data_IF_383064019921
#
_entry.id   IF_383064019921
#
_cell.length_a   1.000
_cell.length_b   1.000
_cell.length_c   1.000
_cell.angle_alpha   90.00
_cell.angle_beta   90.00
_cell.angle_gamma   90.00
#
_symmetry.space_group_name_H-M   'P 1'
#
loop_
_entity.id
_entity.type
_entity.pdbx_description
1 polymer ?
#
# COMPACT_ATOMS: atom_id res chain seq x y z
N UNK A 1 7.85 10.66 24.75
CA UNK A 1 7.49 10.39 23.41
C UNK A 1 7.16 11.66 22.76
N UNK A 2 7.79 12.47 22.22
CA UNK A 2 6.50 13.89 21.62
C UNK A 2 5.41 13.04 20.68
N UNK A 3 4.65 13.82 20.82
CA UNK A 3 3.04 13.69 20.43
C UNK A 3 3.48 13.91 18.91
N UNK A 4 3.67 12.43 18.29
CA UNK A 4 3.66 12.47 16.41
C UNK A 4 2.34 12.55 16.25
N UNK A 5 2.33 13.99 15.50
CA UNK A 5 0.89 14.56 14.67
C UNK A 5 1.47 13.97 13.21
N UNK A 6 0.92 12.78 12.68
CA UNK A 6 1.29 11.81 11.75
C UNK A 6 -0.29 12.88 10.61
N UNK A 7 0.42 13.29 9.44
CA UNK A 7 -1.11 14.33 8.60
C UNK A 7 -0.65 13.71 7.79
N UNK A 8 0.30 12.81 7.16
CA UNK A 8 0.60 12.16 5.65
C UNK A 8 -0.31 11.64 4.54
N UNK A 9 -1.32 11.09 5.35
CA UNK A 9 -2.69 11.23 4.85
C UNK A 9 -3.99 11.96 5.22
N UNK A 10 -4.54 12.34 4.11
CA UNK A 10 -5.47 13.65 4.37
C UNK A 10 -6.29 13.29 3.70
N UNK A 11 -7.82 12.19 4.80
CA UNK A 11 -8.97 12.21 4.04
C UNK A 11 -10.05 13.72 3.29
N UNK A 12 -9.68 14.82 3.77
CA UNK A 12 -10.60 16.11 3.35
C UNK A 12 -10.51 16.33 1.69
N UNK A 13 -9.62 15.00 1.19
CA UNK A 13 -9.63 15.33 -0.44
C UNK A 13 -9.62 14.03 -0.77
N UNK A 14 -10.14 12.81 -0.45
CA UNK A 14 -10.38 11.63 -0.55
C UNK A 14 -11.59 12.01 -0.84
N UNK A 15 -12.18 11.83 -2.18
CA UNK A 15 -13.71 11.83 -2.99
C UNK A 15 -13.62 9.69 -2.49
N UNK A 16 -14.34 9.29 -1.95
CA UNK A 16 -14.45 7.93 -1.94
C UNK A 16 -15.63 7.36 -2.67
N UNK A 17 -16.38 8.35 -3.47
CA UNK A 17 -17.52 7.95 -4.79
C UNK A 17 -16.44 7.50 -6.02
N UNK A 18 -15.76 8.75 -6.06
CA UNK A 18 -15.03 8.54 -7.30
C UNK A 18 -14.11 7.68 -6.98
N UNK A 19 -13.50 7.71 -6.25
CA UNK A 19 -12.22 6.85 -6.07
C UNK A 19 -13.05 5.53 -6.40
N UNK A 20 -14.05 4.70 -5.65
CA UNK A 20 -14.51 3.75 -6.03
C UNK A 20 -15.18 3.21 -7.51
N UNK A 21 -16.14 4.26 -7.81
CA UNK A 21 -16.26 4.25 -9.24
C UNK A 21 -15.21 4.54 -10.03
N UNK A 22 -14.01 4.68 -9.86
CA UNK A 22 -13.05 4.22 -10.90
C UNK A 22 -12.11 3.15 -10.87
N UNK A 23 -12.61 2.68 -9.46
CA UNK A 23 -12.39 0.95 -9.80
C UNK A 23 -12.94 -0.27 -10.40
N UNK A 24 -12.26 -1.37 -10.82
CA UNK A 24 -13.36 -2.45 -11.26
C UNK A 24 -14.16 -2.76 -10.53
N UNK A 25 -15.41 -3.01 -10.86
CA UNK A 25 -16.86 -3.85 -10.63
C UNK A 25 -16.10 -5.21 -10.05
N UNK A 26 -16.03 -5.49 -9.34
CA UNK A 26 -15.38 -6.68 -8.70
C UNK A 26 -15.88 -7.08 -7.22
N UNK A 27 -16.29 -7.98 -6.74
CA UNK A 27 -16.79 -8.21 -5.42
C UNK A 27 -15.76 -9.70 -4.71
N UNK A 28 -14.77 -9.08 -4.36
CA UNK A 28 -14.12 -10.06 -3.66
C UNK A 28 -14.22 -10.95 -2.30
N UNK A 29 -15.72 -10.48 -1.94
CA UNK A 29 -16.22 -11.05 -0.88
C UNK A 29 -16.78 -12.67 -1.28
N UNK A 30 -17.22 -12.08 -2.02
CA UNK A 30 -17.94 -13.64 -2.96
C UNK A 30 -17.24 -14.52 -3.72
N UNK A 31 -16.30 -14.45 -3.72
CA UNK A 31 -14.78 -15.52 -3.75
C UNK A 31 -14.16 -16.30 -2.76
N UNK A 32 -13.77 -17.11 -3.28
CA UNK A 32 -12.57 -18.35 -2.31
C UNK A 32 -11.48 -18.49 -3.49
N UNK A 33 -10.31 -18.54 -3.00
CA UNK A 33 -9.42 -19.10 -3.57
C UNK A 33 -9.12 -20.76 -3.41
N UNK A 34 -9.43 -21.44 -4.81
CA UNK A 34 -9.68 -22.69 -5.01
C UNK A 34 -8.20 -23.05 -4.50
N UNK A 35 -7.92 -24.63 -4.04
CA UNK A 35 -6.63 -25.39 -3.37
C UNK A 35 -6.28 -24.78 -2.03
N UNK A 36 -4.53 -25.41 -1.98
CA UNK A 36 -4.46 -25.44 -1.00
C UNK A 36 -3.81 -23.89 -0.58
N UNK A 37 -4.46 -22.75 0.62
CA UNK A 37 -3.88 -21.28 0.64
C UNK A 37 -2.71 -21.95 1.45
N UNK A 38 -1.25 -21.27 1.46
CA UNK A 38 -0.55 -21.21 2.47
C UNK A 38 -0.33 -20.72 3.66
N UNK A 39 -0.47 -20.50 4.95
CA UNK A 39 -0.42 -19.69 6.04
C UNK A 39 0.30 -18.54 5.72
N UNK A 40 1.12 -17.91 4.84
CA UNK A 40 1.88 -16.47 4.50
C UNK A 40 2.24 -17.05 3.00
N UNK A 41 2.23 -15.63 2.17
CA UNK A 41 3.00 -15.55 1.09
C UNK A 41 4.10 -15.21 1.23
N UNK A 42 4.50 -14.86 2.37
CA UNK A 42 6.43 -14.89 2.61
C UNK A 42 7.02 -13.50 2.16
N UNK A 43 5.67 -12.32 1.28
CA UNK A 43 6.57 -11.26 0.98
C UNK A 43 7.05 -10.26 2.25
N UNK A 44 6.52 -10.44 2.92
CA UNK A 44 7.18 -9.68 4.57
C UNK A 44 8.97 -9.58 4.81
N UNK A 45 8.83 -10.68 3.98
CA UNK A 45 10.31 -11.34 4.85
C UNK A 45 11.47 -10.44 3.87
N UNK A 46 11.07 -10.10 2.33
CA UNK A 46 11.33 -9.42 1.01
C UNK A 46 11.57 -8.02 1.15
N UNK A 47 10.79 -7.69 1.91
CA UNK A 47 10.34 -6.38 2.12
C UNK A 47 11.46 -4.91 2.65
N UNK A 48 11.99 -4.36 1.95
CA UNK A 48 12.96 -3.46 2.91
C UNK A 48 11.97 -2.23 3.25
N UNK A 49 12.32 -2.35 4.80
CA UNK A 49 12.01 -1.54 5.90
C UNK A 49 12.19 -0.02 5.78
N UNK A 50 11.33 0.73 5.38
CA UNK A 50 11.44 2.41 5.03
C UNK A 50 11.22 3.06 6.08
N UNK A 51 11.59 3.85 6.14
CA UNK A 51 10.95 5.27 7.20
C UNK A 51 10.64 6.26 6.48
N UNK A 52 9.14 6.84 6.70
CA UNK A 52 8.87 8.55 6.23
C UNK A 52 9.76 9.73 6.90
N UNK A 53 10.41 9.18 7.71
CA UNK A 53 11.37 10.36 8.39
C UNK A 53 10.18 11.44 8.69
N UNK A 54 10.25 12.59 8.87
CA UNK A 54 9.29 13.93 9.03
C UNK A 54 8.38 14.11 7.86
N UNK A 55 9.11 13.80 6.78
CA UNK A 55 8.18 14.01 5.53
C UNK A 55 6.70 13.13 5.64
N UNK A 56 5.33 14.02 5.17
CA UNK A 56 4.03 13.54 5.23
C UNK A 56 3.71 13.08 4.19
N UNK A 57 4.29 11.85 3.84
CA UNK A 57 4.79 11.11 2.78
C UNK A 57 4.19 9.13 2.64
N UNK A 58 3.35 9.28 3.99
CA UNK A 58 2.80 8.28 4.32
C UNK A 58 1.97 7.30 2.89
N UNK A 59 1.29 8.19 2.44
CA UNK A 59 0.42 7.49 1.14
C UNK A 59 0.96 7.32 -0.36
N UNK A 60 2.47 8.02 0.08
CA UNK A 60 3.36 7.59 -1.24
C UNK A 60 4.50 6.27 -0.60
N UNK A 61 4.69 5.96 0.13
CA UNK A 61 4.90 4.73 1.22
C UNK A 61 4.18 3.23 1.12
N UNK A 62 2.91 3.50 1.20
CA UNK A 62 1.84 3.00 1.01
C UNK A 62 1.49 2.25 -0.57
N UNK A 63 1.64 3.24 -1.38
CA UNK A 63 1.32 3.18 -2.61
C UNK A 63 2.67 2.51 -3.41
N UNK A 64 4.05 3.02 -2.83
CA UNK A 64 5.50 2.17 -3.19
C UNK A 64 5.30 0.39 -2.58
N UNK A 65 4.95 0.32 -1.65
CA UNK A 65 4.79 -0.84 -0.94
C UNK A 65 3.98 -1.83 -1.58
N UNK A 66 2.38 -1.27 -2.12
CA UNK A 66 1.39 -1.92 -3.31
C UNK A 66 2.65 -2.18 -4.70
N UNK A 67 3.14 -1.27 -4.66
CA UNK A 67 3.75 -1.63 -6.52
C UNK A 67 5.34 -2.79 -6.13
N UNK A 68 5.69 -2.80 -5.06
CA UNK A 68 6.74 -3.87 -4.67
C UNK A 68 6.17 -4.81 -4.90
N UNK A 69 4.97 -4.91 -4.18
CA UNK A 69 3.81 -6.43 -4.28
C UNK A 69 3.78 -7.12 -5.60
N UNK A 70 3.24 -6.28 -6.14
CA UNK A 70 2.77 -6.15 -7.88
C UNK A 70 3.43 -6.60 -8.26
N UNK A 71 5.13 -5.93 -8.52
CA UNK A 71 6.33 -6.15 -8.87
C UNK A 71 6.72 -7.44 -8.84
N UNK A 72 6.39 -8.12 -7.40
CA UNK A 72 7.03 -9.35 -7.02
C UNK A 72 6.36 -10.29 -7.78
N UNK A 73 5.23 -10.62 -7.67
CA UNK A 73 3.82 -11.37 -7.89
C UNK A 73 4.25 -11.43 -9.36
N UNK A 74 4.35 -10.44 -10.36
CA UNK A 74 4.50 -10.42 -11.90
C UNK A 74 5.99 -10.81 -12.57
N UNK A 75 7.05 -10.39 -11.72
CA UNK A 75 8.86 -10.89 -12.17
C UNK A 75 9.40 -11.93 -11.05
N UNK A 76 8.69 -12.21 -10.01
CA UNK A 76 9.36 -13.16 -8.97
C UNK A 76 10.37 -12.62 -8.23
N UNK A 77 10.84 -11.28 -9.12
CA UNK A 77 12.06 -10.42 -8.22
C UNK A 77 11.25 -9.32 -7.23
N UNK A 78 12.60 -8.81 -6.49
CA UNK A 78 11.97 -7.93 -5.35
C UNK A 78 12.87 -6.70 -5.91
N UNK A 79 11.36 -5.45 -6.42
CA UNK A 79 12.37 -4.04 -6.76
C UNK A 79 11.69 -2.95 -5.72
N UNK A 80 12.68 -2.49 -5.11
CA UNK A 80 11.83 -1.27 -4.56
C UNK A 80 11.57 0.16 -5.57
N UNK A 81 10.13 0.30 -4.84
CA UNK A 81 9.94 1.87 -5.65
C UNK A 81 9.88 3.42 -4.66
N UNK A 82 10.29 4.41 -5.32
CA UNK A 82 10.37 5.25 -4.58
C UNK A 82 9.01 6.19 -3.89
N UNK A 83 8.82 6.01 -2.95
CA UNK A 83 7.90 6.36 -1.86
C UNK A 83 7.71 8.47 -2.30
N UNK A 84 8.81 9.13 -2.24
CA UNK A 84 8.52 10.34 -2.60
C UNK A 84 8.11 10.56 -3.81
N UNK A 85 8.44 9.94 -4.95
CA UNK A 85 8.10 9.71 -6.39
C UNK A 85 6.06 9.80 -6.25
N UNK A 86 5.94 8.95 -5.71
CA UNK A 86 4.56 8.55 -5.25
C UNK A 86 3.62 9.23 -4.61
N UNK A 87 4.63 9.76 -3.50
CA UNK A 87 3.56 11.22 -3.24
C UNK A 87 3.57 12.52 -4.13
N UNK A 88 4.92 12.77 -4.38
CA UNK A 88 4.57 14.03 -4.91
C UNK A 88 3.82 13.91 -6.58
N UNK A 89 4.13 12.77 -7.06
CA UNK A 89 2.53 12.70 -8.25
C UNK A 89 1.22 12.76 -7.50
N UNK A 90 1.02 11.88 -6.74
CA UNK A 90 -0.02 11.97 -5.87
C UNK A 90 -0.77 13.31 -5.67
N UNK A 91 0.34 14.16 -5.06
CA UNK A 91 -0.24 15.84 -4.46
C UNK A 91 -0.46 16.47 -6.01
N UNK A 92 0.56 16.11 -6.58
CA UNK A 92 -0.09 16.79 -8.21
C UNK A 92 -1.72 16.67 -8.55
N UNK A 93 -1.70 15.32 -8.77
CA UNK A 93 -3.64 14.78 -9.14
C UNK A 93 -4.82 15.60 -7.87
N UNK A 94 -4.21 15.10 -6.30
CA UNK A 94 -4.82 16.27 -5.61
C UNK A 94 -4.91 18.00 -5.63
N UNK A 95 -4.19 18.18 -6.75
CA UNK A 95 -3.86 19.65 -6.44
C UNK A 95 -3.22 20.42 -5.23
N UNK A 96 -2.17 19.71 -4.82
CA UNK A 96 -1.33 20.21 -3.86
C UNK A 96 -0.02 20.93 -4.23
N UNK A 97 0.41 21.79 -3.10
CA UNK A 97 1.61 22.27 -3.53
C UNK A 97 2.64 22.50 -1.93
N UNK A 98 2.28 21.81 -1.28
CA UNK A 98 3.13 21.75 0.07
C UNK A 98 3.40 20.23 0.84
N UNK A 99 4.02 19.96 1.95
CA UNK A 99 4.01 18.88 2.31
C UNK A 99 3.11 18.82 3.05
N UNK A 100 1.79 18.25 3.07
CA UNK A 100 0.45 18.88 3.72
C UNK A 100 -0.26 17.17 3.53
N UNK A 101 0.41 15.78 3.27
CA UNK A 101 -0.36 14.58 2.70
C UNK A 101 -0.80 14.91 1.71
N UNK A 102 -1.34 13.35 1.21
CA UNK A 102 -2.26 12.87 0.11
C UNK A 102 -3.37 11.83 0.00
N UNK A 103 -4.02 12.05 -0.60
CA UNK A 103 -5.41 11.26 -0.45
C UNK A 103 -4.99 9.67 -1.42
N UNK A 104 -5.54 8.01 -0.97
CA UNK A 104 -5.28 7.26 -1.77
C UNK A 104 -5.75 7.39 -3.08
N UNK A 105 -6.71 8.13 -3.21
CA UNK A 105 -7.37 8.60 -4.49
C UNK A 105 -6.38 9.06 -5.50
N UNK A 106 -5.73 10.26 -5.11
CA UNK A 106 -4.12 10.93 -5.35
C UNK A 106 -3.43 9.84 -6.32
N UNK A 107 -3.10 8.85 -4.92
CA UNK A 107 -1.18 8.18 -5.27
C UNK A 107 -1.91 6.67 -5.93
N UNK A 108 -3.07 6.58 -5.74
CA UNK A 108 -3.68 5.36 -6.62
C UNK A 108 -3.37 5.83 -8.21
N UNK A 109 -4.40 7.17 -8.74
CA UNK A 109 -4.29 7.68 -10.11
C UNK A 109 -3.47 8.02 -10.73
N UNK A 110 -2.39 8.76 -9.69
CA UNK A 110 -0.69 8.75 -9.68
C UNK A 110 -0.14 7.83 -10.28
N UNK A 111 -0.03 6.93 -9.68
CA UNK A 111 0.64 5.15 -10.16
C UNK A 111 -0.18 4.79 -11.58
N UNK A 112 -1.51 5.12 -11.92
CA UNK A 112 -1.79 4.93 -13.06
C UNK A 112 -1.60 5.60 -13.96
N UNK A 113 -1.61 6.86 -13.64
CA UNK A 113 -1.14 7.88 -14.92
C UNK A 113 0.13 8.25 -15.38
N UNK A 114 0.97 8.34 -13.71
CA UNK A 114 2.63 8.43 -14.55
C UNK A 114 3.59 7.38 -13.99
N UNK A 115 2.91 6.50 -13.33
CA UNK A 115 3.83 4.99 -13.32
C UNK A 115 4.42 5.45 -11.96
N UNK A 116 5.07 4.25 -11.48
CA UNK A 116 6.36 4.00 -10.19
C UNK A 116 7.57 4.29 -10.72
N UNK A 117 8.36 5.44 -9.90
CA UNK A 117 9.65 5.29 -9.71
C UNK A 117 10.38 4.62 -9.17
N UNK A 118 11.41 3.41 -9.88
CA UNK A 118 12.05 2.29 -9.17
C UNK A 118 13.65 3.14 -8.62
N UNK A 119 13.66 2.65 -6.93
CA UNK A 119 14.20 3.37 -6.26
C UNK A 119 15.96 3.05 -6.64
N UNK A 120 16.36 1.92 -7.20
CA UNK A 120 17.38 1.52 -7.16
C UNK A 120 17.28 0.67 -9.10
N UNK A 121 17.91 1.59 -9.31
CA UNK A 121 18.48 1.45 -10.97
C UNK A 121 20.31 1.46 -10.97
N UNK A 122 20.29 -0.24 -10.22
CA UNK A 122 21.21 -1.08 -10.14
C UNK A 122 22.60 -1.74 -11.60
N UNK A 123 21.27 -1.63 -12.41
CA UNK A 123 21.72 -1.92 -13.87
C UNK A 123 22.12 -1.59 -14.90
N UNK A 124 21.72 -0.15 -14.81
CA UNK A 124 22.29 1.51 -15.56
C UNK A 124 23.25 1.88 -15.10
N UNK A 125 23.74 2.15 -14.16
CA UNK A 125 24.73 2.42 -13.31
C UNK A 125 24.80 3.76 -13.38
N UNK A 126 23.20 4.77 -14.00
CA UNK A 126 23.37 5.74 -14.45
C UNK A 126 22.18 7.05 -13.45
N UNK A 127 21.47 6.36 -12.71
CA UNK A 127 20.69 7.08 -11.89
C UNK A 127 20.03 6.64 -10.90
N UNK A 128 20.34 6.97 -9.40
CA UNK A 128 20.15 6.61 -8.61
C UNK A 128 18.72 7.38 -8.00
N UNK A 129 17.60 7.13 -7.85
CA UNK A 129 16.65 7.48 -6.85
C UNK A 129 16.11 7.40 -5.71
N UNK A 130 16.86 7.36 -4.78
CA UNK A 130 16.91 7.47 -3.83
C UNK A 130 15.85 7.97 -2.86
N UNK A 131 14.74 7.63 -2.18
CA UNK A 131 14.40 8.73 -1.15
C UNK A 131 14.85 9.58 -0.74
N UNK A 132 14.00 10.98 -0.72
CA UNK A 132 15.04 12.31 -0.25
C UNK A 132 14.84 12.73 1.15
N UNK A 133 14.30 11.70 1.91
CA UNK A 133 14.18 11.81 3.42
C UNK A 133 13.54 12.88 3.30
N UNK A 134 14.04 13.95 3.98
CA UNK A 134 13.41 15.01 4.76
C UNK A 134 13.09 16.31 3.83
N UNK A 135 13.69 16.37 2.84
CA UNK A 135 13.34 17.09 1.52
C UNK A 135 12.26 17.07 0.69
N UNK A 136 11.18 17.65 0.56
CA UNK A 136 9.73 17.71 0.29
C UNK A 136 10.34 18.08 -1.29
N UNK A 137 10.86 19.39 -1.32
CA UNK A 137 11.14 20.25 -2.35
C UNK A 137 12.17 19.18 -3.19
N UNK A 138 12.75 18.18 -3.26
CA UNK A 138 13.55 17.39 -3.72
C UNK A 138 13.10 17.57 -5.44
N UNK A 139 13.91 18.01 -6.61
CA UNK A 139 13.16 17.56 -8.06
C UNK A 139 13.74 16.22 -8.44
N UNK A 140 13.28 15.55 -9.06
CA UNK A 140 13.91 14.27 -9.88
C UNK A 140 14.55 15.10 -11.64
N UNK A 141 15.46 14.65 -12.23
CA UNK A 141 15.40 14.56 -13.27
C UNK A 141 14.51 14.59 -14.58
N UNK A 142 14.35 14.86 -15.83
CA UNK A 142 13.48 15.00 -16.50
C UNK A 142 13.22 13.01 -16.87
N UNK A 143 14.60 12.56 -17.13
CA UNK A 143 14.83 10.79 -17.60
C UNK A 143 13.90 10.28 -16.55
N UNK A 144 13.52 10.61 -15.60
CA UNK A 144 12.83 9.48 -14.25
C UNK A 144 11.41 9.18 -14.49
N UNK A 145 10.36 10.71 -14.95
CA UNK A 145 9.23 10.34 -15.77
C UNK A 145 9.45 9.15 -16.41
N UNK A 146 10.23 9.51 -17.36
CA UNK A 146 10.07 8.35 -18.69
C UNK A 146 10.42 6.86 -17.82
N UNK A 147 11.27 6.92 -17.05
CA UNK A 147 11.30 5.46 -16.46
C UNK A 147 10.50 5.09 -15.28
N UNK A 148 9.38 6.37 -14.95
CA UNK A 148 8.19 5.55 -14.24
C UNK A 148 6.96 5.49 -15.18
N UNK A 149 7.17 5.93 -16.28
CA UNK A 149 5.66 5.37 -16.88
C UNK A 149 5.67 4.27 -17.81
N UNK A 150 7.17 3.61 -17.47
CA UNK A 150 7.50 2.14 -17.98
C UNK A 150 6.25 1.39 -17.02
N UNK A 151 6.00 1.75 -15.71
CA UNK A 151 5.59 0.74 -14.66
C UNK A 151 4.49 1.43 -14.39
N UNK A 152 3.03 1.30 -14.86
CA UNK A 152 1.72 1.80 -14.70
C UNK A 152 1.25 1.14 -13.97
N UNK A 153 0.28 1.49 -13.17
CA UNK A 153 -0.55 0.38 -12.25
C UNK A 153 -1.70 0.03 -13.42
N UNK A 154 -1.93 -1.45 -13.58
CA UNK A 154 -3.46 -1.55 -14.45
C UNK A 154 -4.33 -1.71 -14.33
N UNK A 155 -4.51 -1.93 -12.79
CA UNK A 155 -6.59 -2.17 -12.41
C UNK A 155 -6.37 -1.90 -10.97
N UNK A 156 -7.08 -1.36 -9.98
CA UNK A 156 -7.77 -1.26 -9.11
C UNK A 156 -9.12 -0.97 -8.53
N UNK A 157 -9.01 -2.30 -7.74
CA UNK A 157 -10.70 -2.38 -7.12
C UNK A 157 -10.78 -2.15 -5.65
N UNK A 158 -11.80 -1.95 -5.60
CA UNK A 158 -12.54 -1.50 -4.36
C UNK A 158 -12.78 -3.07 -3.16
N UNK A 159 -12.05 -3.08 -2.05
CA UNK A 159 -12.34 -4.17 -1.27
C UNK A 159 -12.62 -3.91 0.51
N UNK A 160 -13.75 -3.77 0.40
CA UNK A 160 -14.53 -3.27 1.34
C UNK A 160 -14.58 -5.05 2.56
N UNK A 161 -14.22 -4.58 4.05
CA UNK A 161 -14.06 -5.86 4.62
C UNK A 161 -13.16 -6.69 4.68
N UNK A 162 -12.60 -7.47 5.74
CA UNK A 162 -12.32 -8.19 6.06
C UNK A 162 -11.76 -9.63 4.99
N UNK A 163 -12.87 -10.25 4.78
CA UNK A 163 -12.73 -11.10 3.81
C UNK A 163 -12.67 -10.70 2.54
N UNK A 164 -12.96 -9.73 1.74
CA UNK A 164 -12.82 -8.99 0.22
C UNK A 164 -11.54 -8.90 0.57
N UNK A 165 -10.27 -7.96 1.24
CA UNK A 165 -9.06 -7.57 1.15
C UNK A 165 -8.26 -9.25 1.67
N UNK A 166 -8.59 -10.64 2.52
CA UNK A 166 -8.00 -11.73 2.37
C UNK A 166 -8.28 -12.00 0.90
N UNK A 167 -9.09 -12.56 0.26
CA UNK A 167 -9.28 -12.85 -1.05
C UNK A 167 -8.93 -12.51 -1.51
N UNK A 168 -8.29 -11.24 -1.91
CA UNK A 168 -7.77 -10.02 -2.90
C UNK A 168 -6.24 -10.93 -3.28
N UNK A 169 -5.91 -10.87 -1.37
CA UNK A 169 -4.14 -10.89 -1.36
C UNK A 169 -4.23 -12.82 -1.79
N UNK A 170 -4.70 -12.98 -1.34
CA UNK A 170 -4.80 -14.65 -1.35
C UNK A 170 -4.78 -15.46 -3.22
N UNK A 171 -5.56 -14.56 -3.94
CA UNK A 171 -5.73 -14.58 -4.74
C UNK A 171 -4.43 -14.15 -5.77
N UNK A 172 -3.66 -13.40 -5.29
CA UNK A 172 -2.14 -13.14 -5.84
C UNK A 172 -2.31 -12.29 -6.76
N UNK A 173 -3.66 -11.33 -6.48
CA UNK A 173 -3.90 -9.81 -7.47
C UNK A 173 -2.72 -9.06 -7.16
N UNK A 174 -2.54 -8.91 -6.23
CA UNK A 174 -1.78 -7.71 -5.76
C UNK A 174 -1.75 -7.18 -4.44
N UNK A 175 -1.66 -6.17 -3.86
CA UNK A 175 -1.86 -5.69 -2.44
C UNK A 175 -2.85 -4.36 -2.36
N UNK A 176 -2.88 -4.19 -1.17
CA UNK A 176 -3.84 -3.07 -0.48
C UNK A 176 -3.25 -1.87 -0.45
N UNK A 177 -3.12 -1.00 -1.09
CA UNK A 177 -3.28 0.89 -0.38
C UNK A 177 -4.49 1.05 0.50
N UNK A 178 -3.96 1.20 1.69
CA UNK A 178 -5.31 2.05 2.66
C UNK A 178 -4.90 3.17 3.26
N UNK A 179 -5.79 4.04 3.81
CA UNK A 179 -5.83 5.51 4.98
C UNK A 179 -6.67 5.69 5.46
N UNK A 180 -6.70 6.16 7.06
CA UNK A 180 -7.89 6.00 7.37
C UNK A 180 -7.21 6.52 8.82
N UNK A 181 -8.17 6.95 9.70
CA UNK A 181 -8.35 7.30 11.16
C UNK A 181 -6.32 6.60 11.93
N UNK A 182 -5.50 6.84 12.58
CA UNK A 182 -4.73 6.57 12.90
C UNK A 182 -5.08 6.03 14.09
N UNK A 183 -5.70 6.39 14.64
CA UNK A 183 -6.39 5.38 15.96
C UNK A 183 -5.51 5.50 17.39
N UNK A 184 -6.21 4.81 18.42
CA UNK A 184 -4.89 4.77 19.55
C UNK A 184 -4.90 3.29 19.50
N UNK A 185 -4.61 2.95 18.80
CA UNK A 185 -3.36 1.71 18.82
C UNK A 185 -2.53 1.44 18.31
N UNK A 186 -1.63 0.64 19.53
CA UNK A 186 0.10 0.35 19.09
C UNK A 186 -0.16 -0.78 18.67
N UNK A 187 0.38 -1.88 18.03
CA UNK A 187 0.99 -2.97 17.57
C UNK A 187 2.37 -3.66 19.03
N UNK A 188 2.27 -4.25 20.03
CA UNK A 188 3.15 -5.16 20.89
C UNK A 188 3.96 -5.34 19.68
N UNK A 189 5.38 -5.86 21.21
CA UNK A 189 6.64 -6.23 19.86
C UNK A 189 6.36 -7.51 19.07
N UNK A 190 5.05 -8.00 19.24
CA UNK A 190 4.32 -8.79 18.31
C UNK A 190 3.69 -8.70 17.34
N UNK A 191 3.73 -7.52 17.31
CA UNK A 191 2.73 -6.54 15.92
C UNK A 191 1.42 -6.89 15.43
N UNK A 192 0.76 -8.32 16.73
CA UNK A 192 -0.85 -8.31 16.75
C UNK A 192 -1.09 -7.36 17.08
N UNK A 193 -2.84 -6.68 16.07
CA UNK A 193 -3.57 -5.81 16.76
C UNK A 193 -5.00 -6.41 16.57
N UNK A 194 -5.84 -6.75 17.19
CA UNK A 194 -7.18 -7.24 17.84
C UNK A 194 -8.64 -6.18 17.68
N UNK A 195 -8.38 -4.98 17.98
CA UNK A 195 -8.93 -4.14 18.48
C UNK A 195 -8.66 -2.42 18.08
N UNK A 196 -9.31 -2.48 17.07
CA UNK A 196 -9.25 -0.78 16.52
C UNK A 196 -10.14 0.16 17.14
N UNK A 197 -9.89 1.21 18.00
CA UNK A 197 -10.21 2.08 18.34
C UNK A 197 -10.10 3.53 18.56
N UNK A 198 -11.14 4.09 17.46
CA UNK A 198 -10.80 5.69 17.36
C UNK A 198 -11.10 5.83 18.47
N UNK A 199 -10.18 7.04 18.64
CA UNK A 199 -10.54 7.96 19.52
C UNK A 199 -10.04 9.21 18.93
N UNK A 200 -10.93 10.23 19.97
CA UNK A 200 -10.85 11.90 19.62
C UNK A 200 -9.26 12.56 20.02
N UNK A 201 -8.65 12.08 20.83
CA UNK A 201 -7.55 12.37 21.22
C UNK A 201 -7.14 12.40 20.00
N UNK A 202 -6.64 11.86 18.92
CA UNK A 202 -6.06 12.12 17.81
C UNK A 202 -7.05 12.23 16.74
N UNK A 203 -8.07 13.46 17.10
CA UNK A 203 -8.76 14.01 16.14
C UNK A 203 -8.01 14.38 14.85
N UNK A 204 -7.92 14.10 13.97
CA UNK A 204 -7.41 14.61 12.56
C UNK A 204 -5.70 14.21 12.36
N UNK A 205 -5.15 12.94 13.33
CA UNK A 205 -4.24 12.43 13.03
C UNK A 205 -5.10 11.24 12.06
N UNK A 206 -4.40 11.23 10.59
CA UNK A 206 -4.63 10.23 9.71
C UNK A 206 -3.18 9.14 8.82
N UNK A 207 -3.42 8.45 8.51
CA UNK A 207 -2.31 7.71 8.32
C UNK A 207 -2.87 6.64 7.30
N UNK A 208 -1.87 6.38 6.40
CA UNK A 208 -2.07 5.89 5.10
C UNK A 208 -0.36 4.64 4.99
N UNK A 209 -0.80 3.56 4.53
CA UNK A 209 -0.33 2.04 4.94
C UNK A 209 -0.49 1.14 3.91
N UNK A 210 0.25 -0.25 3.69
CA UNK A 210 -0.52 -0.91 2.67
C UNK A 210 -0.43 -2.35 3.44
N UNK A 211 -1.61 -3.18 3.14
CA UNK A 211 -1.74 -4.46 3.39
C UNK A 211 -1.52 -5.33 2.13
N UNK A 212 -0.02 -6.28 2.66
CA UNK A 212 0.94 -6.95 1.46
C UNK A 212 0.86 -8.30 1.53
N UNK A 213 0.48 -8.85 2.77
CA UNK A 213 0.69 -10.18 2.52
C UNK A 213 -0.70 -10.37 3.91
N UNK A 214 -1.16 -12.26 4.07
CA UNK A 214 -1.89 -12.55 5.46
C UNK A 214 -0.83 -13.14 6.26
N UNK A 215 -1.22 -13.95 7.02
CA UNK A 215 -0.72 -14.76 8.24
C UNK A 215 -1.39 -15.33 9.12
N UNK A 216 -1.46 -16.90 9.06
CA UNK A 216 -2.04 -17.90 10.36
C UNK A 216 -1.25 -17.94 11.08
N UNK A 217 -1.51 -17.41 12.62
CA UNK A 217 -0.75 -17.46 13.88
C UNK A 217 -1.65 -18.21 14.76
N UNK A 218 -1.34 -19.26 15.21
CA UNK A 218 -2.00 -20.53 16.19
C UNK A 218 -3.63 -20.95 15.33
N UNK A 219 -3.86 -20.56 13.98
CA UNK A 219 -5.49 -21.33 13.74
C UNK A 219 -6.05 -19.91 13.62
N UNK A 220 -6.08 -18.29 13.64
CA UNK A 220 -6.09 -17.75 12.95
C UNK A 220 -5.66 -16.68 12.04
N UNK A 221 -6.29 -15.79 11.06
CA UNK A 221 -5.79 -15.63 10.06
C UNK A 221 -5.42 -14.11 10.40
N UNK A 222 -4.86 -13.56 9.98
CA UNK A 222 -4.32 -11.86 10.22
C UNK A 222 -3.87 -11.42 8.86
N UNK A 223 -4.45 -9.94 8.40
CA UNK A 223 -3.62 -9.49 7.49
C UNK A 223 -2.61 -8.38 7.81
N UNK A 224 -1.49 -8.89 6.79
CA UNK A 224 -0.41 -8.27 7.56
C UNK A 224 -0.17 -6.64 6.76
N UNK A 225 0.03 -5.42 7.38
CA UNK A 225 0.43 -4.47 7.58
C UNK A 225 1.97 -3.94 7.08
N UNK A 226 2.04 -3.11 6.30
CA UNK A 226 3.55 -2.50 5.82
C UNK A 226 3.40 -1.49 6.71
N UNK A 227 4.03 -0.80 7.65
CA UNK A 227 4.03 0.82 7.91
C UNK A 227 5.23 1.56 7.08
N UNK A 228 5.60 3.11 7.54
CA UNK A 228 6.35 3.72 7.36
C UNK A 228 7.42 4.00 8.22
N UNK A 229 7.09 3.59 9.40
CA UNK A 229 7.34 4.30 10.59
C UNK A 229 8.37 3.19 11.43
N UNK A 230 9.82 3.69 11.28
CA UNK A 230 10.74 2.72 12.22
C UNK A 230 10.49 1.49 12.23
N UNK A 231 11.76 0.31 12.28
CA UNK A 231 11.41 -0.78 12.71
C UNK A 231 10.85 -1.18 14.15
N UNK A 232 10.91 -0.16 14.94
CA UNK A 232 10.61 -0.69 16.25
C UNK A 232 9.09 -0.55 16.44
N UNK A 233 8.47 -0.08 15.41
CA UNK A 233 6.56 -0.44 15.40
C UNK A 233 6.53 -1.74 15.06
N UNK A 234 5.77 -2.48 15.55
CA UNK A 234 5.28 -3.51 15.64
C UNK A 234 6.41 -5.02 15.75
N UNK A 235 6.59 -5.61 14.71
CA UNK A 235 6.68 -6.30 14.68
C UNK A 235 7.91 -6.09 13.05
N UNK A 236 9.05 -5.38 13.78
CA UNK A 236 9.94 -4.66 12.64
C UNK A 236 8.92 -3.98 11.54
N UNK A 237 8.09 -2.95 12.06
CA UNK A 237 7.94 -2.23 11.16
C UNK A 237 6.53 -3.11 10.38
N UNK A 238 6.21 -4.18 11.02
CA UNK A 238 4.48 -4.61 10.21
C UNK A 238 3.63 -4.51 11.67
N UNK A 239 2.51 -4.92 11.31
CA UNK A 239 1.31 -4.95 12.06
C UNK A 239 0.66 -6.21 11.71
N UNK A 240 -0.11 -6.91 12.31
CA UNK A 240 -1.28 -8.24 11.97
C UNK A 240 -2.55 -8.02 12.69
N UNK A 241 -3.26 -7.53 11.52
CA UNK A 241 -4.93 -7.32 12.03
C UNK A 241 -5.85 -8.28 11.67
N UNK A 242 -5.83 -8.88 12.69
CA UNK A 242 -7.09 -9.70 12.78
C UNK A 242 -8.52 -8.76 12.43
N UNK A 243 -9.24 -10.34 12.04
CA UNK A 243 -11.13 -9.91 11.20
C UNK A 243 -11.42 -8.82 12.42
N UNK A 244 -11.77 -8.96 13.26
CA UNK A 244 -12.43 -7.56 14.48
C UNK A 244 -11.99 -6.68 14.06
N UNK A 245 -10.47 -6.00 14.31
CA UNK A 245 -9.88 -4.61 13.94
C UNK A 245 -10.06 -4.30 12.62
N UNK A 246 -9.49 -5.12 11.60
CA UNK A 246 -10.17 -4.55 9.61
C UNK A 246 -11.60 -4.51 9.86
N UNK A 247 -12.60 -4.86 10.26
CA UNK A 247 -14.32 -4.46 10.42
C UNK A 247 -14.74 -3.54 10.79
N UNK A 248 -13.59 -3.13 12.13
CA UNK A 248 -13.92 -2.14 13.06
C UNK A 248 -13.34 -0.84 11.89
N UNK A 249 -12.06 -0.93 11.68
CA UNK A 249 -11.61 0.02 10.83
C UNK A 249 -12.25 0.41 9.82
N UNK A 250 -12.70 -0.46 8.92
CA UNK A 250 -13.71 -0.14 7.30
C UNK A 250 -14.94 0.56 7.83
N UNK A 251 -15.24 0.80 8.92
CA UNK A 251 -16.59 1.41 9.61
C UNK A 251 -15.83 2.63 10.21
N UNK A 252 -14.93 3.21 10.21
CA UNK A 252 -14.39 4.89 10.11
C UNK A 252 -14.64 5.58 9.01
N UNK A 253 -15.36 6.57 8.66
CA UNK A 253 -16.06 7.09 7.36
C UNK A 253 -14.86 7.62 7.03
N UNK A 254 -12.94 8.19 7.47
CA UNK A 254 -12.32 8.38 7.35
C UNK A 254 -11.11 6.87 6.13
N UNK A 255 -12.11 5.68 6.26
CA UNK A 255 -11.11 4.86 6.21
C UNK A 255 -11.29 4.35 4.58
N UNK A 256 -10.39 4.35 4.17
CA UNK A 256 -10.68 3.98 2.45
C UNK A 256 -9.52 3.08 1.86
N UNK A 257 -10.16 1.34 1.17
CA UNK A 257 -8.93 0.14 0.91
C UNK A 257 -9.29 0.18 -0.51
N UNK A 258 -8.31 0.05 -1.27
CA UNK A 258 -8.01 -0.32 -2.55
C UNK A 258 -7.16 -1.41 -2.90
N UNK A 259 -7.27 -2.10 -3.20
CA UNK A 259 -6.95 -3.54 -3.71
C UNK A 259 -6.00 -2.60 -5.43
N UNK A 260 -5.07 -2.92 -5.63
CA UNK A 260 -4.39 -2.67 -6.90
C UNK A 260 -3.22 -3.58 -7.60
N UNK A 261 -3.70 -3.95 -9.05
CA UNK A 261 -3.42 -4.92 -9.67
C UNK A 261 -2.46 -4.98 -10.77
N UNK A 262 -1.44 -5.46 -11.23
CA UNK A 262 -0.80 -5.14 -12.38
C UNK A 262 0.41 -4.12 -12.09
N UNK A 263 1.13 -4.33 -12.68
CA UNK A 263 2.32 -3.23 -13.17
C UNK A 263 2.67 -3.66 -14.45
N UNK A 264 2.63 -2.44 -15.64
CA UNK A 264 2.91 -2.82 -17.40
C UNK A 264 4.87 -3.10 -16.55
N UNK A 265 5.33 -3.80 -17.61
CA UNK A 265 6.70 -4.45 -17.30
C UNK A 265 7.17 -3.90 -18.54
N UNK A 266 8.09 -2.31 -18.40
CA UNK A 266 9.31 -1.81 -19.10
C UNK A 266 10.22 -2.79 -20.28
N UNK A 267 10.57 -2.34 -21.32
CA UNK A 267 11.82 -2.78 -21.56
C UNK A 267 12.70 -3.90 -21.26
N UNK A 268 12.47 -5.00 -21.60
CA UNK A 268 13.57 -5.73 -20.44
C UNK A 268 13.45 -6.24 -19.38
N UNK A 269 12.16 -6.39 -18.83
CA UNK A 269 11.67 -6.74 -17.67
C UNK A 269 10.95 -7.98 -18.38
N UNK A 270 11.27 -9.42 -17.26
CA UNK A 270 10.73 -10.73 -17.92
C UNK A 270 9.78 -11.22 -17.10
N UNK A 271 8.22 -11.03 -17.04
CA UNK A 271 7.23 -11.73 -16.48
C UNK A 271 7.85 -13.33 -16.36
N UNK A 272 7.96 -13.64 -15.18
CA UNK A 272 7.69 -15.04 -14.44
C UNK A 272 6.24 -15.54 -14.68
N UNK A 273 5.86 -16.25 -15.92
CA UNK A 273 4.69 -17.01 -15.26
C UNK A 273 4.55 -17.74 -13.97
N UNK A 274 3.36 -16.83 -13.20
CA UNK A 274 3.38 -17.95 -12.00
C UNK A 274 1.90 -17.80 -12.73
N UNK A 275 1.26 -19.30 -12.41
CA UNK A 275 0.40 -19.66 -12.43
C UNK A 275 -1.08 -19.15 -11.83
N UNK A 276 -2.20 -18.51 -12.60
CA UNK A 276 -3.06 -17.90 -11.24
C UNK A 276 -4.01 -18.75 -11.14
N UNK A 277 -3.92 -18.33 -9.43
CA UNK A 277 -4.90 -19.15 -8.52
C UNK A 277 -6.25 -19.63 -9.31
N UNK A 278 -6.99 -20.18 -9.32
CA UNK A 278 -8.34 -20.59 -9.84
C UNK A 278 -9.04 -20.05 -8.74
N UNK A 279 -10.42 -19.33 -8.94
CA UNK A 279 -11.44 -18.80 -8.21
C UNK A 279 -12.80 -19.90 -8.40
N UNK A 280 -13.06 -19.87 -7.45
CA UNK A 280 -14.58 -20.39 -7.30
C UNK A 280 -15.49 -19.55 -6.54
N UNK A 281 -16.48 -19.31 -7.40
CA UNK A 281 -17.49 -17.92 -6.93
C UNK A 281 -18.31 -19.05 -5.91
N UNK A 282 -18.66 -18.30 -4.94
CA UNK A 282 -19.13 -19.04 -3.75
C UNK A 282 -21.23 -18.92 -4.16
N UNK A 283 -21.30 -20.07 -4.65
CA UNK A 283 -23.47 -20.18 -4.98
C UNK A 283 -23.99 -19.17 -3.82
#
# INVERSE_FOLDING_TARGET
VSDLTFTGYDPSFEDKEKLYAACLDYDFSKFVCSGEIPETRGIKDMMTREDQYRMNSCGGFGMAHTGQVCWWLQTGDFREFNPHWAYIMGQQIDGRKTDSGVSIRGVVEAAKRFGLLVQDVENDGKLEFSYPRDNYRFRYPKEAAAIAAQRKVGYSVAVPGFKAKLNFLQANQGAIVNGGSWGNWKPGRDGICRKFVRTTRYSGSYHARAYVDWITIRGEVFLVEANSHFRTFGDNGFSYHSEEFVEAQDKDPAFVAVGVSDISLGPGDVPKQRAPRRYVKLS
#
